data_IF_801770825252
#
_entry.id   IF_801770825252
#
_cell.length_a   1.000
_cell.length_b   1.000
_cell.length_c   1.000
_cell.angle_alpha   90.00
_cell.angle_beta   90.00
_cell.angle_gamma   90.00
#
_symmetry.space_group_name_H-M   'P 1'
#
loop_
_entity.id
_entity.type
_entity.pdbx_description
1 polymer ?
#
# COMPACT_ATOMS: atom_id res chain seq x y z
N UNK A 1 14.24 50.57 81.07
CA UNK A 1 14.80 49.99 79.77
C UNK A 1 14.21 48.83 80.01
N UNK A 2 13.45 48.99 78.43
CA UNK A 2 12.45 46.98 78.12
C UNK A 2 12.73 46.96 76.32
N UNK A 3 13.25 45.58 76.57
CA UNK A 3 13.84 45.26 75.28
C UNK A 3 12.54 44.42 75.01
N UNK A 4 11.81 45.11 73.43
CA UNK A 4 10.75 44.41 72.65
C UNK A 4 11.78 43.20 71.55
N UNK A 5 11.20 42.15 72.11
CA UNK A 5 11.78 40.89 70.88
C UNK A 5 10.66 40.86 70.17
N UNK A 6 11.05 41.06 68.96
CA UNK A 6 10.07 41.13 67.44
C UNK A 6 10.22 39.72 66.87
N UNK A 7 9.03 38.72 66.81
CA UNK A 7 9.07 37.53 65.91
C UNK A 7 8.52 38.12 64.54
N UNK A 8 9.68 37.31 63.93
CA UNK A 8 9.22 37.61 62.38
C UNK A 8 8.94 35.55 62.12
N UNK A 9 7.75 36.28 61.62
CA UNK A 9 6.69 35.06 60.71
C UNK A 9 7.22 34.87 59.30
N UNK A 10 7.67 33.69 59.31
CA UNK A 10 8.43 33.22 58.23
C UNK A 10 6.94 32.86 56.72
N UNK A 11 6.69 33.30 56.08
CA UNK A 11 5.62 33.00 55.35
C UNK A 11 6.54 31.57 54.37
N UNK A 12 5.85 30.26 54.45
CA UNK A 12 6.26 29.27 53.21
C UNK A 12 5.25 28.89 52.16
N UNK A 13 6.21 29.59 51.04
CA UNK A 13 4.81 30.04 49.64
C UNK A 13 5.28 28.48 49.60
N UNK A 14 4.03 27.39 49.43
CA UNK A 14 4.26 26.32 48.96
C UNK A 14 3.98 26.16 47.94
N UNK A 15 4.59 26.17 46.51
CA UNK A 15 4.66 25.93 45.34
C UNK A 15 4.32 24.26 45.04
N UNK A 16 2.23 24.66 45.03
CA UNK A 16 2.19 23.20 44.44
C UNK A 16 2.04 23.28 43.19
N UNK A 17 3.25 21.96 43.08
CA UNK A 17 3.45 21.41 41.05
C UNK A 17 1.98 20.92 41.36
N UNK A 18 1.24 21.30 40.72
CA UNK A 18 -0.08 21.17 39.82
C UNK A 18 0.22 20.01 38.77
N UNK A 19 0.29 18.92 39.13
CA UNK A 19 0.19 17.74 38.38
C UNK A 19 -0.76 17.77 37.48
N UNK A 20 -0.84 18.05 36.02
CA UNK A 20 -1.74 18.62 35.15
C UNK A 20 -1.89 16.58 34.95
N UNK A 21 -3.34 16.25 35.42
CA UNK A 21 -3.85 14.89 34.38
C UNK A 21 -3.67 15.30 32.98
N UNK A 22 -2.86 14.80 32.19
CA UNK A 22 -2.73 14.69 31.23
C UNK A 22 -3.91 13.61 30.24
N UNK A 23 -4.81 14.73 30.31
CA UNK A 23 -6.24 14.44 29.65
C UNK A 23 -5.63 13.36 28.30
N UNK A 24 -6.59 12.25 28.39
CA UNK A 24 -6.54 11.41 26.98
C UNK A 24 -6.78 12.13 25.90
N UNK A 25 -6.45 11.88 25.08
CA UNK A 25 -6.81 12.83 23.75
C UNK A 25 -7.49 11.79 23.19
N UNK A 26 -8.65 11.77 22.89
CA UNK A 26 -9.14 11.28 21.66
C UNK A 26 -10.08 11.31 20.97
N UNK A 27 -9.66 11.13 19.52
CA UNK A 27 -9.54 11.37 18.25
C UNK A 27 -11.08 10.22 17.48
N UNK A 28 -11.50 10.72 16.59
CA UNK A 28 -12.45 9.55 15.49
C UNK A 28 -11.76 10.06 14.17
N UNK A 29 -11.26 8.86 13.94
CA UNK A 29 -10.95 9.30 12.31
C UNK A 29 -11.67 8.15 11.40
N UNK A 30 -12.02 8.60 9.97
CA UNK A 30 -12.48 7.96 9.10
C UNK A 30 -11.42 6.90 8.46
N UNK A 31 -11.49 5.41 8.48
CA UNK A 31 -10.89 5.20 7.50
C UNK A 31 -11.96 4.35 6.13
N UNK A 32 -11.13 5.05 5.05
CA UNK A 32 -12.02 4.61 4.19
C UNK A 32 -11.18 3.57 2.86
N UNK A 33 -11.84 2.73 2.28
CA UNK A 33 -10.92 1.81 1.62
C UNK A 33 -12.52 1.27 0.90
N UNK A 34 -12.02 1.21 -0.51
CA UNK A 34 -13.36 0.41 -1.70
C UNK A 34 -13.47 -1.09 -1.95
N UNK A 35 -12.57 -2.02 -1.10
CA UNK A 35 -12.76 -3.25 -1.28
C UNK A 35 -12.33 -4.39 -0.44
N UNK A 36 -13.86 -4.28 0.46
CA UNK A 36 -13.42 -4.52 1.98
C UNK A 36 -12.90 -6.23 2.48
N UNK A 37 -12.80 -6.96 0.93
CA UNK A 37 -12.66 -8.59 1.25
C UNK A 37 -11.84 -8.83 0.10
N UNK A 38 -11.10 -7.64 0.01
CA UNK A 38 -9.16 -7.72 -0.39
C UNK A 38 -8.06 -8.14 0.57
N UNK A 39 -7.82 -9.16 0.75
CA UNK A 39 -6.77 -9.32 1.66
C UNK A 39 -5.42 -8.63 1.98
N UNK A 40 -5.50 -7.74 0.94
CA UNK A 40 -4.25 -6.42 0.66
C UNK A 40 -4.84 -5.08 1.96
N UNK A 41 -6.48 -5.21 1.43
CA UNK A 41 -6.81 -3.71 2.17
C UNK A 41 -7.50 -4.64 3.60
N UNK A 42 -7.77 -5.67 3.63
CA UNK A 42 -7.82 -6.09 5.39
C UNK A 42 -6.13 -6.39 5.87
N UNK A 43 -5.28 -6.64 5.39
CA UNK A 43 -3.69 -6.60 5.61
C UNK A 43 -3.44 -4.49 6.64
N UNK A 44 -3.93 -4.03 5.49
CA UNK A 44 -3.79 -2.67 5.32
C UNK A 44 -4.44 -1.87 7.06
N UNK A 45 -5.72 -2.45 6.85
CA UNK A 45 -6.50 -1.85 8.15
C UNK A 45 -6.22 -2.61 9.56
N UNK A 46 -5.54 -3.39 9.05
CA UNK A 46 -4.61 -4.34 10.27
C UNK A 46 -4.09 -3.69 10.71
N UNK A 47 -2.81 -3.27 9.93
CA UNK A 47 -1.50 -2.48 10.15
C UNK A 47 -2.27 -0.95 11.16
N UNK A 48 -3.43 -0.53 10.73
CA UNK A 48 -4.02 1.22 11.20
C UNK A 48 -4.54 0.49 12.65
N UNK A 49 -5.21 -1.09 12.41
CA UNK A 49 -5.38 -1.08 13.92
C UNK A 49 -4.37 -1.53 15.51
N UNK A 50 -3.44 -1.95 15.06
CA UNK A 50 -1.89 -2.02 15.23
C UNK A 50 -1.38 -0.59 15.82
N UNK A 51 -1.02 0.48 14.84
CA UNK A 51 -0.75 1.55 15.39
C UNK A 51 -1.74 2.29 16.26
N UNK A 52 -3.12 1.87 16.36
CA UNK A 52 -4.01 2.48 17.40
C UNK A 52 -4.04 2.26 18.55
N UNK A 53 -3.68 0.69 18.87
CA UNK A 53 -3.25 -0.10 19.85
C UNK A 53 -2.18 0.33 21.12
N UNK A 54 -1.05 0.66 20.01
CA UNK A 54 0.18 1.24 20.39
C UNK A 54 0.22 3.20 20.97
N UNK A 55 -0.78 3.49 20.17
CA UNK A 55 -1.25 5.00 20.44
C UNK A 55 -2.16 4.89 22.19
N UNK A 56 -2.92 3.80 22.37
CA UNK A 56 -3.60 3.82 23.58
C UNK A 56 -2.41 3.41 24.28
N UNK A 57 -1.57 2.84 24.28
CA UNK A 57 -0.32 2.47 25.38
C UNK A 57 -0.25 3.89 25.52
N UNK A 58 -0.10 4.94 24.86
CA UNK A 58 0.51 6.04 25.07
C UNK A 58 -0.31 7.06 25.87
N UNK A 59 -2.05 6.66 25.87
CA UNK A 59 -2.71 7.46 26.52
C UNK A 59 -3.03 8.49 25.34
N UNK A 60 -3.54 7.97 24.50
CA UNK A 60 -4.51 8.74 22.91
C UNK A 60 -5.08 7.09 22.39
N UNK A 61 -6.60 8.01 22.44
CA UNK A 61 -7.48 7.08 22.16
C UNK A 61 -7.74 7.50 20.73
N UNK A 62 -7.80 6.46 20.01
CA UNK A 62 -8.35 6.40 18.59
C UNK A 62 -9.64 5.73 18.13
N UNK A 63 -10.86 6.26 17.75
CA UNK A 63 -11.96 5.66 17.40
C UNK A 63 -11.74 5.60 16.15
N UNK A 64 -11.94 4.09 15.13
CA UNK A 64 -11.83 4.19 13.86
C UNK A 64 -12.63 3.71 12.88
N UNK A 65 -13.58 4.45 12.44
CA UNK A 65 -14.52 4.59 11.56
C UNK A 65 -14.30 3.59 10.41
N UNK A 66 -14.05 2.21 9.85
CA UNK A 66 -13.86 1.76 9.08
C UNK A 66 -15.18 1.69 7.67
N UNK A 67 -15.05 2.26 6.64
CA UNK A 67 -15.55 1.68 5.09
C UNK A 67 -15.01 1.27 4.79
N UNK A 68 -15.98 0.54 3.57
CA UNK A 68 -15.77 -0.80 2.79
C UNK A 68 -16.68 -0.11 1.47
N UNK A 69 -16.54 0.38 0.64
CA UNK A 69 -17.16 1.11 -0.82
C UNK A 69 -17.68 -0.05 -1.47
N UNK A 70 -18.49 -0.92 -1.08
CA UNK A 70 -19.12 -2.03 -1.62
C UNK A 70 -18.20 -2.55 -2.97
N UNK A 71 -17.82 -3.37 -2.50
CA UNK A 71 -16.51 -4.05 -3.55
C UNK A 71 -16.47 -3.63 -4.74
N UNK A 72 -15.51 -2.61 -4.99
CA UNK A 72 -15.40 -1.62 -6.15
C UNK A 72 -16.47 -0.70 -6.57
N UNK A 73 -17.25 -0.54 -6.09
CA UNK A 73 -18.61 0.75 -6.61
C UNK A 73 -17.80 2.32 -5.85
N UNK A 74 -17.47 2.63 -6.46
CA UNK A 74 -16.94 3.90 -6.36
C UNK A 74 -17.91 5.28 -5.94
N UNK A 75 -19.08 5.14 -6.57
CA UNK A 75 -20.36 5.86 -6.42
C UNK A 75 -20.89 5.33 -4.35
N UNK A 76 -20.71 4.20 -4.20
CA UNK A 76 -20.64 3.66 -2.69
C UNK A 76 -19.10 4.77 -1.99
N UNK A 77 -18.66 4.68 -2.35
CA UNK A 77 -17.43 4.95 -1.45
C UNK A 77 -17.45 6.55 -0.97
N UNK A 78 -17.90 7.22 -2.22
CA UNK A 78 -18.15 8.55 -2.10
C UNK A 78 -19.31 8.97 -1.19
N UNK A 79 -20.46 7.94 -1.23
CA UNK A 79 -21.26 8.32 0.02
C UNK A 79 -21.25 7.48 1.66
N UNK A 80 -20.21 6.81 1.63
CA UNK A 80 -18.69 6.51 2.84
C UNK A 80 -18.25 7.54 3.18
N UNK A 81 -17.42 8.57 2.24
CA UNK A 81 -17.11 9.84 2.58
C UNK A 81 -17.79 10.95 3.36
N UNK A 82 -18.90 11.28 2.74
CA UNK A 82 -20.45 11.82 2.79
C UNK A 82 -20.78 11.74 4.37
N UNK A 83 -20.83 10.33 4.51
CA UNK A 83 -21.17 9.76 5.79
C UNK A 83 -19.74 9.75 7.04
N UNK A 84 -18.45 9.52 6.53
CA UNK A 84 -17.72 9.64 7.61
C UNK A 84 -17.53 11.38 8.06
N UNK A 85 -17.93 12.30 6.98
CA UNK A 85 -18.09 13.56 7.63
C UNK A 85 -19.45 14.19 8.71
N UNK A 86 -20.71 13.41 8.48
CA UNK A 86 -21.79 14.08 8.92
C UNK A 86 -21.28 13.02 10.26
N UNK A 87 -20.82 12.03 10.49
CA UNK A 87 -20.32 11.00 12.20
C UNK A 87 -18.85 12.26 12.37
N UNK A 88 -18.72 13.64 12.41
CA UNK A 88 -17.80 13.92 12.71
C UNK A 88 -16.69 13.31 12.59
N UNK A 89 -16.21 12.82 12.29
CA UNK A 89 -14.41 12.32 12.13
C UNK A 89 -13.84 13.78 11.90
N UNK A 90 -12.56 13.82 12.87
CA UNK A 90 -11.38 14.58 12.80
C UNK A 90 -10.31 14.43 11.58
N UNK A 91 -10.35 13.43 11.02
CA UNK A 91 -9.57 12.82 10.13
C UNK A 91 -9.89 12.18 9.33
N UNK A 92 -9.54 11.90 7.94
CA UNK A 92 -9.92 10.74 6.76
C UNK A 92 -8.07 10.13 6.40
N UNK A 93 -8.43 8.84 6.62
CA UNK A 93 -7.82 7.98 5.85
C UNK A 93 -8.27 7.20 4.51
N UNK A 94 -7.50 7.57 3.32
CA UNK A 94 -8.46 6.98 2.23
C UNK A 94 -7.83 6.11 1.63
N UNK A 95 -8.03 5.09 1.29
CA UNK A 95 -7.79 4.40 -0.12
C UNK A 95 -8.32 4.97 -1.27
N UNK A 96 -8.52 5.10 -2.06
CA UNK A 96 -9.61 5.75 -3.11
C UNK A 96 -10.02 4.54 -4.32
N UNK A 97 -10.74 4.40 -4.61
CA UNK A 97 -10.99 3.44 -5.44
C UNK A 97 -10.74 3.97 -7.13
N UNK A 98 -11.10 5.36 -7.27
CA UNK A 98 -10.82 5.70 -7.92
C UNK A 98 -9.84 7.27 -8.15
N UNK A 99 -8.75 7.73 -8.31
CA UNK A 99 -7.87 9.30 -8.64
C UNK A 99 -9.00 9.86 -8.73
N UNK A 100 -9.87 10.34 -9.86
CA UNK A 100 -10.74 11.73 -10.54
C UNK A 100 -11.77 11.34 -9.15
N UNK A 101 -12.82 10.51 -8.89
CA UNK A 101 -14.55 10.25 -8.66
C UNK A 101 -13.96 10.54 -7.01
N UNK A 102 -12.76 10.35 -6.37
CA UNK A 102 -12.43 10.41 -5.14
C UNK A 102 -11.98 11.91 -4.66
N UNK A 103 -11.20 12.60 -5.63
CA UNK A 103 -10.76 13.75 -5.40
C UNK A 103 -11.68 14.70 -5.29
N UNK A 104 -12.74 14.65 -5.87
CA UNK A 104 -14.06 15.68 -5.55
C UNK A 104 -14.46 15.93 -3.96
N UNK A 105 -14.83 14.76 -3.23
CA UNK A 105 -15.44 14.86 -2.22
C UNK A 105 -14.21 15.25 -0.85
N UNK A 106 -12.93 14.79 -1.10
CA UNK A 106 -11.74 15.05 -0.43
C UNK A 106 -11.40 16.66 -0.56
N UNK A 107 -11.48 17.38 -1.51
CA UNK A 107 -11.12 18.99 -2.05
C UNK A 107 -12.58 19.19 -1.73
N UNK A 108 -13.88 18.98 -1.84
CA UNK A 108 -14.65 19.48 -1.88
C UNK A 108 -15.59 19.94 -0.11
N UNK A 109 -14.90 18.53 0.53
CA UNK A 109 -15.85 18.55 1.95
C UNK A 109 -14.60 18.25 2.78
N UNK A 110 -13.63 17.97 2.82
CA UNK A 110 -12.35 17.76 3.79
C UNK A 110 -11.21 18.83 3.44
N UNK A 111 -11.17 18.97 2.59
CA UNK A 111 -9.79 20.21 2.79
C UNK A 111 -10.61 21.44 2.90
N UNK A 112 -11.95 21.86 2.39
CA UNK A 112 -12.99 22.96 2.87
C UNK A 112 -13.32 23.15 4.10
N UNK A 113 -13.33 22.11 5.14
CA UNK A 113 -13.55 22.15 6.60
C UNK A 113 -11.81 22.21 7.50
N UNK A 114 -10.84 21.96 6.50
CA UNK A 114 -9.99 21.72 6.90
C UNK A 114 -9.64 20.52 7.87
N UNK A 115 -9.87 19.48 7.67
CA UNK A 115 -10.18 18.14 7.97
C UNK A 115 -8.81 17.23 7.23
N UNK A 116 -7.65 16.81 8.77
CA UNK A 116 -6.52 16.13 8.07
C UNK A 116 -6.68 15.47 7.00
N UNK A 117 -5.90 15.01 5.31
CA UNK A 117 -6.05 13.76 5.01
C UNK A 117 -4.78 13.19 4.71
N UNK A 118 -5.07 11.72 5.09
CA UNK A 118 -3.65 10.78 4.66
C UNK A 118 -4.53 10.00 3.16
N UNK A 119 -3.75 9.84 2.61
CA UNK A 119 -3.93 8.99 1.31
C UNK A 119 -2.96 7.37 0.95
N UNK A 120 -3.55 6.78 1.15
CA UNK A 120 -2.35 5.57 0.29
C UNK A 120 -3.04 5.17 -0.48
N UNK A 121 -1.68 4.08 -1.31
CA UNK A 121 -1.54 3.41 -1.91
C UNK A 121 -1.39 3.68 -3.87
N UNK A 122 -2.94 4.35 -3.68
CA UNK A 122 -3.12 5.65 -4.98
C UNK A 122 -3.75 6.30 -4.84
N UNK A 123 -2.88 7.37 -5.85
CA UNK A 123 -3.43 9.25 -5.80
C UNK A 123 -4.01 9.39 -5.86
N UNK A 124 -4.90 10.68 -5.41
CA UNK A 124 -5.58 11.85 -6.29
C UNK A 124 -4.88 12.67 -6.77
N UNK A 125 -6.30 12.98 -7.95
CA UNK A 125 -5.62 13.91 -9.05
C UNK A 125 -5.86 14.98 -8.93
N UNK A 126 -6.65 15.52 -7.57
CA UNK A 126 -6.81 16.58 -7.27
C UNK A 126 -6.87 16.64 -5.54
N UNK A 127 -6.63 18.36 -5.32
CA UNK A 127 -7.09 18.25 -3.32
C UNK A 127 -5.97 18.36 -3.27
N UNK A 128 -5.74 18.15 -1.43
CA UNK A 128 -4.54 17.94 -0.24
C UNK A 128 -4.66 17.43 -0.15
N UNK A 129 -3.86 16.78 0.39
CA UNK A 129 -3.00 15.97 1.47
C UNK A 129 -1.89 16.17 2.57
N UNK A 130 -1.89 15.67 3.79
CA UNK A 130 -0.90 15.62 4.90
C UNK A 130 0.18 14.45 4.61
N UNK A 131 -0.50 13.51 3.87
CA UNK A 131 0.94 12.30 3.59
C UNK A 131 -0.08 11.73 2.77
N UNK A 132 0.98 11.47 1.79
CA UNK A 132 1.10 9.93 0.61
C UNK A 132 1.85 8.87 1.00
N UNK A 133 0.92 7.45 0.78
CA UNK A 133 2.15 6.80 1.61
C UNK A 133 1.63 5.67 0.56
N UNK A 134 2.49 5.23 -0.30
CA UNK A 134 2.56 4.08 -1.82
C UNK A 134 3.97 3.28 -1.97
N UNK A 135 3.66 2.06 -2.25
CA UNK A 135 4.59 1.40 -2.66
C UNK A 135 5.83 1.91 -3.37
N UNK A 136 7.26 1.78 -3.62
CA UNK A 136 8.20 2.03 -4.48
C UNK A 136 8.15 1.26 -5.45
N UNK A 137 6.89 1.61 -6.19
CA UNK A 137 6.72 0.57 -7.50
C UNK A 137 7.12 0.78 -8.55
N UNK A 138 8.49 1.46 -9.00
CA UNK A 138 9.31 1.39 -9.40
C UNK A 138 10.70 1.17 -9.02
N UNK A 139 11.09 1.07 -7.99
CA UNK A 139 12.48 -0.19 -7.22
C UNK A 139 11.63 -1.22 -6.99
N UNK A 140 10.52 -1.53 -7.10
CA UNK A 140 9.70 -3.09 -7.37
C UNK A 140 10.12 -3.63 -8.76
N UNK A 141 9.66 -2.61 -9.65
CA UNK A 141 9.80 -3.03 -11.30
C UNK A 141 11.79 -3.54 -11.23
N UNK A 142 11.98 -2.60 -10.82
CA UNK A 142 13.53 -2.52 -11.05
C UNK A 142 14.28 -4.32 -10.34
N UNK A 143 13.23 -4.50 -8.97
CA UNK A 143 13.76 -5.60 -8.18
C UNK A 143 13.50 -6.78 -9.14
N UNK A 144 12.19 -6.71 -10.09
CA UNK A 144 11.81 -7.55 -11.16
C UNK A 144 12.81 -8.27 -11.98
N UNK A 145 13.37 -7.28 -12.48
CA UNK A 145 14.19 -7.04 -13.69
C UNK A 145 15.51 -7.76 -13.54
N UNK A 146 15.83 -7.39 -11.91
CA UNK A 146 17.22 -8.10 -11.48
C UNK A 146 16.83 -9.79 -10.90
N UNK A 147 16.12 -9.74 -10.25
CA UNK A 147 15.60 -11.68 -10.47
C UNK A 147 15.63 -11.76 -11.62
N UNK A 148 15.20 -11.76 -12.92
CA UNK A 148 14.67 -12.18 -13.70
C UNK A 148 16.36 -12.29 -14.92
N UNK A 149 16.87 -11.24 -14.77
CA UNK A 149 18.33 -10.93 -15.57
C UNK A 149 19.62 -12.09 -14.55
N UNK A 150 19.12 -12.82 -13.43
CA UNK A 150 19.95 -13.51 -12.97
C UNK A 150 19.39 -15.27 -13.18
N UNK A 151 18.44 -14.99 -14.33
CA UNK A 151 17.50 -16.71 -14.52
C UNK A 151 17.94 -17.02 -16.02
N UNK A 152 17.69 -15.42 -16.61
CA UNK A 152 17.41 -16.41 -18.22
C UNK A 152 19.19 -15.18 -18.84
N UNK A 153 19.23 -16.09 -20.11
CA UNK A 153 20.67 -15.69 -20.77
C UNK A 153 20.50 -14.40 -20.90
N UNK A 154 21.77 -13.55 -21.22
CA UNK A 154 22.20 -12.37 -21.66
C UNK A 154 21.71 -11.89 -22.82
N UNK A 155 21.08 -10.80 -23.31
CA UNK A 155 20.31 -10.79 -24.42
C UNK A 155 18.77 -11.17 -24.89
N UNK A 156 18.59 -12.59 -23.56
CA UNK A 156 17.33 -12.76 -23.44
C UNK A 156 15.69 -11.76 -24.11
N UNK A 157 15.05 -12.41 -24.96
CA UNK A 157 13.88 -10.98 -24.96
C UNK A 157 12.85 -11.55 -23.76
N UNK A 158 12.69 -10.62 -23.31
CA UNK A 158 11.71 -10.47 -22.44
C UNK A 158 10.30 -9.48 -22.62
N UNK A 159 9.20 -9.46 -21.84
CA UNK A 159 8.11 -8.58 -22.23
C UNK A 159 6.99 -8.24 -20.63
N UNK A 160 7.08 -7.34 -20.75
CA UNK A 160 5.99 -6.99 -19.45
C UNK A 160 4.62 -6.25 -20.53
N UNK A 161 3.59 -5.78 -19.77
CA UNK A 161 2.75 -5.55 -19.96
C UNK A 161 1.81 -4.75 -19.16
N UNK A 162 1.74 -3.45 -19.54
CA UNK A 162 0.66 -2.12 -19.35
C UNK A 162 -0.51 -2.33 -18.84
N UNK A 163 -1.33 -1.78 -17.91
CA UNK A 163 -2.93 -1.82 -18.16
C UNK A 163 -3.24 0.08 -18.47
N UNK A 164 -4.46 0.07 -19.15
CA UNK A 164 -5.10 0.65 -19.45
C UNK A 164 -4.68 1.83 -18.53
N UNK A 165 -4.23 3.51 -19.71
CA UNK A 165 -4.08 4.93 -18.78
C UNK A 165 -5.06 5.09 -17.13
N UNK A 166 -4.36 5.70 -16.48
CA UNK A 166 -5.01 5.83 -15.18
C UNK A 166 -4.28 4.86 -14.46
N UNK A 167 -4.08 4.08 -14.21
CA UNK A 167 -2.97 3.34 -13.33
C UNK A 167 -1.48 3.55 -13.10
N UNK A 168 -1.13 4.67 -12.24
CA UNK A 168 0.39 4.95 -12.13
C UNK A 168 1.06 4.08 -11.38
N UNK A 169 0.35 3.22 -10.30
CA UNK A 169 1.22 2.15 -9.90
C UNK A 169 1.65 1.30 -11.12
N UNK A 170 1.01 0.27 -11.97
CA UNK A 170 1.08 -0.50 -12.73
C UNK A 170 2.23 0.30 -13.84
N UNK A 171 2.36 1.74 -14.25
CA UNK A 171 3.09 2.15 -15.03
C UNK A 171 4.89 2.06 -14.20
N UNK A 172 4.13 2.50 -13.20
CA UNK A 172 5.81 2.88 -12.82
C UNK A 172 6.33 1.22 -12.45
N UNK A 173 5.56 0.00 -12.50
CA UNK A 173 6.15 -0.93 -12.06
C UNK A 173 6.83 -1.50 -13.36
N UNK A 174 6.03 -1.44 -14.15
CA UNK A 174 6.40 -1.44 -15.97
C UNK A 174 7.75 -1.41 -16.06
N UNK A 175 7.67 0.38 -15.64
CA UNK A 175 8.83 1.59 -16.27
C UNK A 175 10.43 0.79 -15.27
N UNK A 176 9.99 1.10 -14.37
CA UNK A 176 10.90 0.25 -13.39
C UNK A 176 11.92 -0.95 -14.14
N UNK A 177 11.20 -1.87 -13.94
CA UNK A 177 11.23 -3.07 -14.90
C UNK A 177 12.04 -3.03 -16.36
N UNK A 178 11.51 -2.60 -17.21
CA UNK A 178 11.91 -2.09 -18.42
C UNK A 178 13.30 -1.43 -18.55
N UNK A 179 13.45 -0.20 -17.46
CA UNK A 179 14.60 0.20 -17.46
C UNK A 179 15.49 -0.28 -17.02
N UNK A 180 15.01 -1.18 -15.71
CA UNK A 180 16.18 -1.88 -15.07
C UNK A 180 16.83 -3.35 -16.21
N UNK A 181 15.81 -3.84 -16.68
CA UNK A 181 15.86 -4.94 -17.98
C UNK A 181 17.06 -4.46 -18.70
N UNK A 182 16.50 -3.71 -19.80
CA UNK A 182 17.45 -2.81 -20.44
C UNK A 182 18.74 -2.23 -19.94
N UNK A 183 19.41 -1.62 -18.96
CA UNK A 183 20.11 -1.60 -18.39
C UNK A 183 21.02 -2.94 -18.28
N UNK A 184 20.35 -4.24 -17.57
CA UNK A 184 21.03 -5.26 -17.09
C UNK A 184 21.04 -5.97 -18.91
N UNK A 185 20.81 -5.41 -20.15
CA UNK A 185 21.31 -5.97 -21.64
C UNK A 185 20.31 -7.14 -21.97
N UNK A 186 19.17 -7.00 -20.91
CA UNK A 186 17.91 -7.95 -21.94
C UNK A 186 17.10 -7.31 -22.86
N UNK A 187 16.65 -7.90 -24.05
CA UNK A 187 15.87 -7.10 -24.96
C UNK A 187 14.17 -7.40 -24.91
N UNK A 188 13.83 -5.95 -24.12
CA UNK A 188 12.25 -5.38 -24.26
C UNK A 188 11.80 -5.29 -25.38
N UNK A 189 10.39 -6.53 -24.97
CA UNK A 189 9.76 -6.47 -26.43
C UNK A 189 8.90 -5.28 -26.08
N UNK A 190 8.38 -4.52 -27.61
CA UNK A 190 7.64 -4.15 -27.31
C UNK A 190 6.01 -4.15 -26.06
N UNK A 191 5.73 -3.40 -25.52
CA UNK A 191 4.50 -3.69 -24.40
C UNK A 191 2.95 -4.01 -25.51
N UNK A 192 2.30 -4.63 -24.66
CA UNK A 192 0.72 -4.52 -24.85
C UNK A 192 -0.31 -4.31 -23.57
N UNK A 193 -1.15 -3.49 -23.82
CA UNK A 193 -2.08 -2.90 -23.23
C UNK A 193 -2.77 -4.63 -22.32
N UNK A 194 -3.02 -4.74 -21.33
CA UNK A 194 -4.52 -5.93 -20.67
C UNK A 194 -5.22 -5.13 -19.59
N UNK A 195 -6.40 -5.82 -19.77
CA UNK A 195 -7.42 -5.99 -18.73
C UNK A 195 -6.86 -6.69 -17.30
N UNK A 196 -7.20 -6.28 -16.24
CA UNK A 196 -6.77 -7.15 -15.35
C UNK A 196 -7.86 -8.39 -14.86
N UNK A 197 -7.52 -9.57 -15.51
CA UNK A 197 -7.98 -10.26 -15.46
C UNK A 197 -7.42 -12.01 -15.47
N UNK A 198 -7.40 -13.28 -14.79
CA UNK A 198 -6.74 -14.40 -15.02
C UNK A 198 -7.01 -15.02 -16.56
N UNK A 199 -8.02 -14.59 -16.99
CA UNK A 199 -8.29 -14.98 -18.63
C UNK A 199 -7.28 -14.16 -19.09
N UNK A 200 -7.76 -13.32 -19.07
CA UNK A 200 -6.87 -12.10 -19.97
C UNK A 200 -5.46 -12.49 -20.51
N UNK A 201 -4.35 -12.67 -18.40
CA UNK A 201 -3.59 -12.97 -18.64
C UNK A 201 -3.14 -14.23 -19.20
N UNK A 202 -4.08 -14.99 -19.38
CA UNK A 202 -3.60 -16.89 -19.71
C UNK A 202 -3.98 -16.25 -21.63
N UNK A 203 -4.65 -15.76 -22.27
CA UNK A 203 -5.01 -15.70 -23.62
C UNK A 203 -3.79 -14.53 -24.28
N UNK A 204 -3.34 -13.26 -23.12
CA UNK A 204 -2.33 -12.42 -23.75
C UNK A 204 -0.64 -13.63 -23.63
N UNK A 205 -0.19 -14.17 -22.85
CA UNK A 205 0.45 -15.51 -22.78
C UNK A 205 0.24 -16.30 -23.99
N UNK A 206 -0.39 -16.77 -24.03
CA UNK A 206 -0.72 -17.84 -25.21
C UNK A 206 -0.61 -17.10 -26.75
N UNK A 207 -1.20 -15.60 -26.58
CA UNK A 207 -0.96 -14.80 -27.85
C UNK A 207 0.92 -14.33 -27.77
N UNK A 208 1.17 -14.27 -26.68
CA UNK A 208 2.80 -13.93 -26.74
C UNK A 208 3.50 -15.43 -27.24
N UNK A 209 3.16 -15.86 -26.45
CA UNK A 209 4.04 -17.14 -27.35
C UNK A 209 4.08 -17.74 -28.89
N UNK A 210 2.71 -16.99 -29.47
CA UNK A 210 2.99 -17.31 -30.89
C UNK A 210 3.74 -16.21 -31.74
N UNK A 211 3.49 -14.86 -31.17
CA UNK A 211 4.21 -13.70 -31.58
C UNK A 211 5.64 -14.03 -31.39
N UNK A 212 6.37 -14.62 -30.26
CA UNK A 212 7.45 -14.10 -29.80
C UNK A 212 7.93 -15.82 -29.30
N UNK A 213 8.08 -16.89 -29.89
CA UNK A 213 8.50 -18.05 -29.97
C UNK A 213 9.65 -18.23 -28.70
N UNK A 214 10.76 -17.46 -29.01
CA UNK A 214 11.88 -17.39 -28.05
C UNK A 214 11.94 -16.65 -26.84
N UNK A 215 10.83 -16.42 -26.52
CA UNK A 215 10.81 -15.06 -25.19
C UNK A 215 11.04 -15.88 -24.11
N UNK A 216 11.70 -15.68 -23.00
CA UNK A 216 12.17 -16.29 -21.78
C UNK A 216 11.70 -15.54 -20.58
N UNK A 217 11.36 -14.24 -20.50
CA UNK A 217 11.22 -13.74 -19.55
C UNK A 217 9.64 -12.99 -19.67
N UNK A 218 9.22 -12.90 -18.78
CA UNK A 218 7.88 -11.93 -18.80
C UNK A 218 7.30 -11.77 -16.89
N UNK A 219 7.15 -10.26 -17.21
CA UNK A 219 6.74 -9.16 -16.03
C UNK A 219 5.23 -8.78 -16.32
N UNK A 220 4.47 -9.18 -15.31
CA UNK A 220 3.32 -8.70 -14.73
C UNK A 220 3.26 -7.76 -13.57
N UNK A 221 2.25 -6.69 -13.94
CA UNK A 221 2.33 -5.91 -12.47
C UNK A 221 1.19 -6.21 -11.50
N UNK A 222 0.72 -7.68 -11.73
CA UNK A 222 -0.33 -7.94 -10.51
C UNK A 222 -0.22 -9.23 -10.83
N UNK A 223 -0.71 -10.17 -9.73
CA UNK A 223 -0.71 -11.53 -9.38
C UNK A 223 -1.71 -12.21 -10.57
N UNK A 224 -3.05 -11.93 -10.30
CA UNK A 224 -4.27 -12.52 -11.00
C UNK A 224 -3.79 -13.06 -12.34
N UNK A 225 -3.03 -11.82 -13.00
CA UNK A 225 -2.78 -11.84 -14.90
C UNK A 225 -1.65 -12.85 -14.86
N UNK A 226 -0.64 -12.94 -13.85
CA UNK A 226 0.52 -14.00 -13.83
C UNK A 226 -0.32 -15.17 -13.15
N UNK A 227 -0.97 -15.44 -12.90
CA UNK A 227 -1.82 -17.04 -12.80
C UNK A 227 -2.42 -17.37 -13.54
N UNK A 228 -3.07 -16.52 -14.29
CA UNK A 228 -3.20 -17.12 -15.93
C UNK A 228 -2.00 -17.33 -16.78
N UNK A 229 -0.87 -16.13 -16.79
CA UNK A 229 -0.17 -16.47 -17.71
C UNK A 229 0.78 -17.85 -17.52
N UNK A 230 0.95 -18.57 -15.87
CA UNK A 230 1.53 -19.76 -15.84
C UNK A 230 0.27 -20.83 -16.15
N UNK A 231 -0.30 -20.65 -15.78
CA UNK A 231 -1.69 -21.64 -16.81
C UNK A 231 -1.04 -21.94 -18.39
N UNK A 232 -0.97 -21.00 -18.92
CA UNK A 232 -0.81 -20.69 -20.39
C UNK A 232 0.56 -21.73 -20.97
N UNK A 233 1.43 -21.02 -20.07
CA UNK A 233 3.06 -22.01 -20.12
C UNK A 233 2.67 -23.16 -19.77
N UNK A 234 2.26 -23.67 -18.74
CA UNK A 234 2.43 -24.70 -18.30
C UNK A 234 1.25 -26.01 -19.33
N UNK A 235 0.50 -25.16 -19.80
CA UNK A 235 -0.24 -26.21 -20.65
C UNK A 235 0.53 -25.83 -22.82
N UNK A 236 1.58 -25.40 -22.67
CA UNK A 236 2.26 -25.37 -23.35
C UNK A 236 3.66 -25.79 -23.42
N UNK A 237 4.02 -26.35 -22.37
CA UNK A 237 5.06 -27.42 -21.76
C UNK A 237 6.14 -26.51 -21.90
N UNK A 238 5.75 -24.44 -21.39
CA UNK A 238 7.36 -23.61 -22.31
C UNK A 238 7.73 -23.47 -20.33
N UNK A 239 8.84 -24.42 -19.77
CA UNK A 239 9.08 -24.51 -18.90
C UNK A 239 10.17 -23.59 -18.91
N UNK A 240 10.52 -23.03 -20.10
CA UNK A 240 11.72 -22.56 -20.50
C UNK A 240 11.56 -20.60 -20.54
N UNK A 241 10.83 -20.24 -20.25
CA UNK A 241 9.71 -19.23 -19.85
C UNK A 241 9.53 -18.97 -18.36
N UNK A 242 10.62 -17.90 -17.81
CA UNK A 242 10.12 -17.40 -16.61
C UNK A 242 9.87 -16.07 -16.39
N UNK A 243 9.00 -16.39 -15.29
CA UNK A 243 7.51 -15.35 -14.91
C UNK A 243 7.87 -14.52 -13.77
N UNK A 244 7.79 -13.26 -13.00
CA UNK A 244 7.57 -13.13 -12.45
C UNK A 244 6.54 -11.76 -12.39
N UNK A 245 6.32 -11.50 -11.09
CA UNK A 245 4.67 -10.83 -10.73
C UNK A 245 5.64 -9.34 -9.32
N UNK A 246 4.14 -9.10 -9.17
CA UNK A 246 3.78 -8.36 -8.08
C UNK A 246 2.73 -8.71 -7.26
N UNK A 247 2.47 -8.56 -6.27
CA UNK A 247 1.23 -9.11 -5.23
C UNK A 247 1.32 -10.56 -4.76
N UNK A 248 1.21 -10.61 -3.43
CA UNK A 248 1.17 -11.81 -2.37
C UNK A 248 -0.25 -11.98 -2.61
N UNK A 249 -0.77 -13.30 -2.46
CA UNK A 249 -2.14 -14.19 -2.40
C UNK A 249 -1.85 -15.10 -2.38
N UNK A 250 -2.70 -16.32 -1.76
CA UNK A 250 -2.40 -18.11 -1.25
C UNK A 250 -2.02 -18.55 -2.77
N UNK A 251 -2.52 -18.43 -3.22
CA UNK A 251 -2.34 -18.64 -5.03
C UNK A 251 -0.91 -18.77 -5.66
N UNK A 252 -0.37 -17.90 -5.62
CA UNK A 252 0.59 -17.13 -6.28
C UNK A 252 1.80 -17.56 -5.26
N UNK A 253 2.00 -17.44 -4.07
CA UNK A 253 2.74 -18.03 -3.45
C UNK A 253 2.75 -19.28 -3.10
N UNK A 254 2.08 -20.37 -3.75
CA UNK A 254 1.97 -21.43 -3.61
C UNK A 254 2.44 -21.92 -5.24
N UNK A 255 1.83 -21.15 -5.92
CA UNK A 255 3.05 -21.08 -7.14
C UNK A 255 4.42 -20.90 -7.50
N UNK A 256 4.85 -20.03 -6.55
CA UNK A 256 6.65 -19.71 -6.17
C UNK A 256 7.15 -21.04 -5.96
N UNK A 257 6.45 -21.51 -4.39
CA UNK A 257 7.08 -22.78 -3.93
C UNK A 257 6.62 -23.96 -5.09
N UNK A 258 5.75 -24.24 -6.00
CA UNK A 258 6.33 -25.25 -7.06
C UNK A 258 6.90 -24.73 -8.74
N UNK A 259 7.25 -23.64 -8.48
CA UNK A 259 8.35 -22.88 -9.38
C UNK A 259 7.69 -22.60 -10.38
N UNK A 260 6.23 -22.73 -10.79
CA UNK A 260 5.40 -21.92 -11.91
C UNK A 260 5.70 -20.65 -12.24
N UNK A 261 5.99 -19.87 -10.83
CA UNK A 261 6.27 -18.55 -10.75
C UNK A 261 7.41 -18.27 -10.50
N UNK A 262 8.92 -17.68 -11.06
CA UNK A 262 9.93 -17.61 -10.56
C UNK A 262 9.72 -16.88 -9.15
N UNK A 263 9.35 -15.68 -8.95
CA UNK A 263 9.19 -14.34 -7.74
C UNK A 263 8.06 -13.72 -7.84
N UNK A 264 8.13 -13.14 -6.65
CA UNK A 264 6.84 -11.93 -6.18
C UNK A 264 7.24 -10.57 -6.30
N UNK A 265 6.88 -9.21 -5.96
CA UNK A 265 7.49 -8.28 -5.21
C UNK A 265 6.44 -8.25 -4.83
N UNK A 266 6.58 -8.67 -3.32
CA UNK A 266 5.44 -8.41 -2.67
C UNK A 266 5.73 -6.99 -1.81
N UNK A 267 4.52 -6.19 -1.61
CA UNK A 267 3.91 -5.10 -1.18
C UNK A 267 3.65 -5.22 0.76
N UNK A 268 3.85 -4.50 1.24
CA UNK A 268 3.73 -4.08 2.53
C UNK A 268 2.34 -3.36 2.97
N UNK A 269 1.74 -3.87 2.46
CA UNK A 269 -0.36 -3.16 3.37
C UNK A 269 -0.22 -3.28 4.55
N UNK A 270 0.00 -4.34 5.56
CA UNK A 270 0.35 -3.62 6.90
C UNK A 270 1.18 -2.58 7.54
N UNK A 271 2.12 -2.29 6.34
CA UNK A 271 3.13 -1.06 7.13
C UNK A 271 2.50 -0.06 6.43
N UNK A 272 1.80 0.35 5.39
CA UNK A 272 1.17 1.41 4.94
C UNK A 272 0.01 1.87 5.70
N UNK A 273 -0.80 1.27 6.40
CA UNK A 273 -2.29 1.09 7.06
C UNK A 273 -1.50 1.50 8.30
N UNK A 274 -0.25 0.88 9.16
CA UNK A 274 0.61 1.16 10.09
C UNK A 274 0.81 2.89 10.24
N UNK A 275 1.78 3.02 8.86
CA UNK A 275 2.35 4.37 8.93
C UNK A 275 0.99 5.18 8.78
N UNK A 276 -0.20 5.18 7.92
CA UNK A 276 -0.95 6.22 7.94
C UNK A 276 -1.58 6.12 8.96
N UNK A 277 -1.90 5.38 9.87
CA UNK A 277 -2.36 6.00 11.49
C UNK A 277 -1.92 6.60 12.25
N UNK A 278 -0.23 6.55 12.43
CA UNK A 278 0.94 7.15 13.05
C UNK A 278 0.90 8.55 12.07
N UNK A 279 0.84 8.65 10.95
CA UNK A 279 0.53 9.92 10.25
C UNK A 279 -0.52 10.88 10.66
N UNK A 280 -1.45 10.43 10.53
CA UNK A 280 -2.96 10.95 11.28
C UNK A 280 -2.77 11.44 12.33
N UNK A 281 -2.45 10.12 13.88
CA UNK A 281 -2.45 10.64 14.77
C UNK A 281 -1.58 11.66 15.07
N UNK A 282 -0.43 12.15 14.73
CA UNK A 282 0.45 13.07 14.24
C UNK A 282 -0.15 14.25 14.09
N UNK A 283 -0.32 14.24 13.06
CA UNK A 283 -1.70 15.60 12.72
C UNK A 283 -2.67 15.79 13.51
N UNK A 284 -2.73 15.16 14.05
CA UNK A 284 -4.07 15.37 15.13
C UNK A 284 -3.52 15.91 16.19
N UNK A 285 -2.74 15.68 16.58
CA UNK A 285 -2.24 16.11 17.69
C UNK A 285 -1.25 17.21 17.69
N UNK A 286 -1.13 18.28 16.45
CA UNK A 286 -0.50 19.21 15.69
C UNK A 286 0.66 19.52 15.28
N UNK A 287 1.33 17.87 15.20
CA UNK A 287 2.74 17.52 14.65
C UNK A 287 2.37 17.63 13.08
N UNK A 288 3.75 17.72 12.24
CA UNK A 288 4.17 17.46 11.07
C UNK A 288 4.30 16.20 10.62
N UNK A 289 3.87 16.14 10.18
CA UNK A 289 4.09 14.34 9.43
C UNK A 289 4.96 14.39 8.10
N UNK A 290 5.54 13.60 7.61
CA UNK A 290 5.94 13.60 6.45
C UNK A 290 4.81 13.40 4.94
N UNK A 291 5.29 14.32 4.50
CA UNK A 291 4.65 14.60 3.12
C UNK A 291 3.84 13.41 2.24
N UNK A 292 5.28 12.30 1.99
CA UNK A 292 5.20 11.31 1.35
C UNK A 292 5.94 10.36 1.55
N UNK A 293 5.89 9.09 1.34
CA UNK A 293 6.21 7.94 2.33
C UNK A 293 6.06 6.43 1.20
N UNK A 294 7.29 6.69 0.56
CA UNK A 294 7.30 5.46 -0.53
C UNK A 294 7.89 3.97 0.40
N UNK A 295 6.86 3.04 0.80
CA UNK A 295 7.61 1.63 1.28
C UNK A 295 7.85 0.64 0.16
N UNK A 296 9.00 0.71 0.66
CA UNK A 296 9.67 -0.39 0.20
C UNK A 296 9.18 -1.79 -0.06
N UNK A 297 9.87 -2.91 -1.52
CA UNK A 297 9.16 -3.85 -1.68
C UNK A 297 9.99 -5.13 -1.36
N UNK A 298 9.34 -6.55 -0.51
CA UNK A 298 10.20 -7.59 -0.78
C UNK A 298 10.19 -8.34 -1.51
N UNK A 299 11.19 -9.29 -1.99
CA UNK A 299 11.18 -10.10 -3.12
C UNK A 299 10.68 -11.53 -2.88
N UNK A 300 10.07 -12.53 -2.70
CA UNK A 300 9.64 -13.60 -2.42
C UNK A 300 9.91 -14.78 -3.72
N UNK A 301 10.79 -15.22 -3.79
CA UNK A 301 11.44 -16.30 -4.58
C UNK A 301 11.18 -17.53 -4.23
N UNK A 302 11.41 -18.78 -4.64
CA UNK A 302 11.51 -19.99 -3.82
C UNK A 302 12.31 -20.38 -2.68
N UNK A 303 13.51 -20.06 -2.66
CA UNK A 303 14.69 -20.06 -2.04
C UNK A 303 14.41 -19.43 -0.12
N UNK A 304 13.53 -18.21 -0.79
CA UNK A 304 12.79 -17.58 0.75
C UNK A 304 11.44 -18.00 1.40
N UNK A 305 11.06 -18.91 0.55
CA UNK A 305 9.11 -18.66 0.63
C UNK A 305 8.79 -19.10 1.95
N UNK A 306 9.79 -19.73 2.90
CA UNK A 306 9.27 -19.85 4.11
C UNK A 306 9.11 -18.53 5.17
N UNK A 307 10.04 -17.87 4.52
CA UNK A 307 9.60 -15.96 5.67
C UNK A 307 8.47 -15.98 5.11
N UNK A 308 7.38 -16.20 4.33
CA UNK A 308 6.31 -15.07 3.93
C UNK A 308 4.77 -16.25 4.15
N UNK A 309 5.52 -17.14 4.43
CA UNK A 309 4.64 -18.54 5.31
C UNK A 309 3.47 -17.74 6.29
N UNK A 310 3.69 -16.87 6.80
CA UNK A 310 3.18 -15.81 8.13
C UNK A 310 2.20 -15.12 7.74
N UNK A 311 2.70 -14.70 6.38
CA UNK A 311 2.50 -13.07 6.12
C UNK A 311 0.93 -13.21 5.78
N UNK A 312 0.43 -12.14 6.59
CA UNK A 312 -1.06 -11.89 6.34
C UNK A 312 -1.74 -12.23 5.07
N UNK A 313 -1.52 -11.41 4.10
CA UNK A 313 -1.63 -11.88 2.86
C UNK A 313 -2.04 -13.17 2.35
N UNK A 314 -0.95 -14.54 2.70
CA UNK A 314 -1.07 -15.37 2.18
C UNK A 314 -2.26 -15.98 3.59
N UNK A 315 -2.09 -15.74 5.02
CA UNK A 315 -3.01 -16.67 5.84
C UNK A 315 -4.02 -16.00 5.69
N UNK A 316 -4.30 -15.09 5.65
CA UNK A 316 -5.78 -14.16 5.45
C UNK A 316 -6.50 -13.41 7.09
N UNK A 317 -5.05 -13.44 7.58
CA UNK A 317 -5.69 -13.20 9.34
C UNK A 317 -4.78 -11.98 9.63
#
# INVERSE_FOLDING_TARGET
>A
MALRFGAVLGAVVGIGLAAGTARAEDFTVGYSQFWGTNPFLVTMANGAKKSIAEWADKGVKVDMILTNGGDTDTTKQVADLEDLYAQGVQGLILFPGDSIVLAEPVKNIFNKENIPVVVTDIGLQSGSWDTFIITDNYAGGQSAAELMAKTVPAGSKVITFDHAPGNDNAQMRQKGFEDKAKELGLSVQPEKFLKLSLEEGRKLMEDTLVAIPDIKGVFFFNQAVAQGAAAALAAANRTDVQLVSFDLDPVSYQMVKDGKILGLVVQDPFKMGYEGMNAMVTKLQGGTPVARMDIPTRMLTKDNAAEFADDPQVTGK
#
